data_IF_079018285711
#
_entry.id   IF_079018285711
#
_cell.length_a   1.000
_cell.length_b   1.000
_cell.length_c   1.000
_cell.angle_alpha   90.00
_cell.angle_beta   90.00
_cell.angle_gamma   90.00
#
_symmetry.space_group_name_H-M   'P 1'
#
loop_
_entity.id
_entity.type
_entity.pdbx_description
1 polymer ?
#
# COMPACT_ATOMS: atom_id res chain seq x y z
N UNK A 1 -34.95 2.32 -8.94
CA UNK A 1 -35.66 3.78 -9.13
C UNK A 1 -34.49 4.57 -8.14
N UNK A 2 -34.17 5.22 -9.25
CA UNK A 2 -33.71 6.77 -9.28
C UNK A 2 -32.26 6.29 -9.48
N UNK A 3 -31.56 4.96 -10.11
CA UNK A 3 -30.43 4.86 -9.95
C UNK A 3 -29.54 5.56 -11.47
N UNK A 4 -30.16 6.06 -12.08
CA UNK A 4 -29.49 6.53 -13.58
C UNK A 4 -29.86 8.25 -12.92
N UNK A 5 -30.56 8.43 -12.35
CA UNK A 5 -30.69 9.63 -11.76
C UNK A 5 -29.19 10.39 -11.07
N UNK A 6 -29.39 9.32 -10.07
CA UNK A 6 -27.83 9.06 -8.96
C UNK A 6 -26.95 9.75 -10.07
N UNK A 7 -26.21 8.50 -11.27
CA UNK A 7 -25.15 8.08 -11.75
C UNK A 7 -24.91 9.77 -13.02
N UNK A 8 -26.22 10.28 -13.16
CA UNK A 8 -26.39 11.59 -14.24
C UNK A 8 -25.96 12.64 -13.39
N UNK A 9 -26.44 12.78 -11.75
CA UNK A 9 -25.79 13.81 -10.65
C UNK A 9 -24.18 13.50 -10.53
N UNK A 10 -24.20 12.67 -10.24
CA UNK A 10 -22.16 12.04 -10.16
C UNK A 10 -21.56 13.11 -11.63
N UNK A 11 -21.99 12.73 -12.79
CA UNK A 11 -21.35 13.02 -13.48
C UNK A 11 -21.46 14.63 -13.85
N UNK A 12 -22.18 15.08 -13.07
CA UNK A 12 -23.01 16.74 -13.59
C UNK A 12 -22.54 17.45 -12.25
N UNK A 13 -21.87 16.84 -11.27
CA UNK A 13 -21.44 17.50 -10.07
C UNK A 13 -20.47 17.45 -9.18
N UNK A 14 -19.59 16.10 -9.78
CA UNK A 14 -18.33 15.75 -9.70
C UNK A 14 -17.22 16.47 -10.24
N UNK A 15 -16.57 17.03 -9.72
CA UNK A 15 -15.56 17.65 -10.51
C UNK A 15 -14.46 16.64 -11.12
N UNK A 16 -13.73 16.62 -12.41
CA UNK A 16 -13.07 15.57 -12.63
C UNK A 16 -11.46 15.71 -11.38
N UNK A 17 -10.84 15.15 -11.59
CA UNK A 17 -9.42 14.78 -11.15
C UNK A 17 -8.28 16.24 -11.78
N UNK A 18 -8.18 17.24 -11.72
CA UNK A 18 -7.10 18.10 -11.51
C UNK A 18 -5.87 17.68 -11.35
N UNK A 19 -5.04 17.86 -12.18
CA UNK A 19 -3.96 17.46 -12.25
C UNK A 19 -2.84 17.89 -13.79
N UNK A 20 -1.16 18.18 -13.86
CA UNK A 20 -0.14 18.58 -14.90
C UNK A 20 0.40 17.02 -14.98
N UNK A 21 0.33 16.26 -16.11
CA UNK A 21 1.00 15.00 -17.17
C UNK A 21 2.05 15.46 -17.18
N UNK A 22 2.65 16.58 -16.97
CA UNK A 22 4.30 17.15 -16.89
C UNK A 22 4.69 17.63 -16.02
N UNK A 23 4.50 17.84 -14.98
CA UNK A 23 4.22 18.11 -13.63
C UNK A 23 5.45 16.82 -13.11
N UNK A 24 5.96 17.65 -11.91
CA UNK A 24 7.32 16.28 -11.54
C UNK A 24 5.94 15.57 -10.44
N UNK A 25 6.39 14.12 -10.71
CA UNK A 25 5.63 12.97 -10.20
C UNK A 25 5.50 13.00 -9.07
N UNK A 26 4.31 13.02 -8.59
CA UNK A 26 3.46 12.67 -7.61
C UNK A 26 1.99 11.72 -7.34
N UNK A 27 2.52 10.67 -6.71
CA UNK A 27 1.39 9.57 -6.59
C UNK A 27 1.30 9.39 -4.90
N UNK A 28 0.33 9.17 -4.69
CA UNK A 28 0.25 8.27 -2.74
C UNK A 28 -0.30 7.04 -3.30
N UNK A 29 0.56 6.38 -2.35
CA UNK A 29 0.74 4.59 -2.10
C UNK A 29 -1.16 4.85 -0.91
N UNK A 30 -1.91 4.39 -1.24
CA UNK A 30 -3.38 4.60 -0.39
C UNK A 30 -3.56 2.76 -0.26
N UNK A 31 -2.73 1.57 -1.02
CA UNK A 31 -3.40 0.64 -0.68
C UNK A 31 -1.91 -0.31 -1.37
N UNK A 32 -1.88 -1.51 -0.49
CA UNK A 32 -0.66 -2.47 -1.30
C UNK A 32 -0.73 -3.66 -0.93
N UNK A 33 -0.53 -4.77 -1.70
CA UNK A 33 -0.58 -6.42 -1.09
C UNK A 33 0.70 -7.08 -1.58
N UNK A 34 0.88 -8.21 -0.92
CA UNK A 34 2.58 -9.52 -1.44
C UNK A 34 1.72 -10.18 -2.40
N UNK A 35 2.38 -9.81 -3.77
CA UNK A 35 2.25 -11.29 -4.89
C UNK A 35 3.85 -11.70 -4.63
N UNK A 36 3.75 -13.25 -4.75
CA UNK A 36 4.67 -14.19 -4.26
C UNK A 36 5.51 -14.07 -5.91
N UNK A 37 4.95 -13.80 -7.03
CA UNK A 37 5.96 -13.37 -8.20
C UNK A 37 6.14 -12.06 -8.33
N UNK A 38 6.07 -11.00 -8.16
CA UNK A 38 5.89 -9.82 -8.45
C UNK A 38 6.26 -9.46 -7.27
N UNK A 39 6.44 -9.52 -5.99
CA UNK A 39 6.43 -8.84 -5.02
C UNK A 39 5.52 -7.79 -4.21
N UNK A 40 5.95 -6.89 -3.64
CA UNK A 40 4.98 -6.07 -3.14
C UNK A 40 4.53 -5.22 -4.49
N UNK A 41 3.23 -4.87 -4.98
CA UNK A 41 2.23 -4.60 -5.62
C UNK A 41 1.44 -3.31 -4.83
N UNK A 42 1.79 -1.88 -5.36
CA UNK A 42 1.42 -0.71 -4.29
C UNK A 42 0.35 -0.14 -5.43
N UNK A 43 -1.00 -0.01 -4.81
CA UNK A 43 -1.89 0.70 -5.43
C UNK A 43 -1.98 1.79 -5.45
N UNK A 44 -1.96 3.10 -6.53
CA UNK A 44 -1.69 4.48 -6.51
C UNK A 44 -2.50 5.56 -6.63
N UNK A 45 -2.63 6.61 -6.21
CA UNK A 45 -3.45 7.67 -6.92
C UNK A 45 -2.33 8.53 -7.21
N UNK A 46 -2.18 8.89 -8.93
CA UNK A 46 -0.98 10.20 -9.38
C UNK A 46 -2.01 11.55 -9.46
N UNK A 47 -1.40 12.46 -8.41
CA UNK A 47 -1.82 13.52 -8.51
C UNK A 47 -1.17 14.68 -9.31
N UNK A 48 -0.04 14.49 -9.58
CA UNK A 48 0.73 15.17 -10.47
C UNK A 48 1.65 14.29 -11.20
N UNK A 49 2.23 14.62 -12.75
CA UNK A 49 2.73 13.96 -13.60
C UNK A 49 2.64 12.84 -13.86
N UNK A 50 3.50 11.88 -14.47
CA UNK A 50 2.77 10.45 -15.17
C UNK A 50 4.19 9.37 -14.87
N UNK A 51 3.98 8.52 -14.74
CA UNK A 51 4.64 7.58 -14.13
C UNK A 51 4.40 5.93 -15.13
N UNK A 52 5.50 5.56 -15.67
CA UNK A 52 5.74 4.06 -16.72
C UNK A 52 6.09 3.41 -16.29
N UNK A 53 6.09 1.91 -17.09
CA UNK A 53 7.45 0.91 -16.88
C UNK A 53 8.71 1.77 -17.43
N UNK A 54 9.69 1.04 -16.41
CA UNK A 54 11.46 1.51 -16.96
C UNK A 54 11.63 2.71 -16.42
N UNK A 55 10.67 3.39 -15.61
CA UNK A 55 10.99 4.37 -14.61
C UNK A 55 11.64 4.38 -13.13
N UNK A 56 12.52 5.44 -12.94
CA UNK A 56 13.06 4.66 -11.79
C UNK A 56 12.50 5.75 -10.31
N UNK A 57 11.89 5.14 -9.84
CA UNK A 57 10.73 5.88 -8.43
C UNK A 57 11.59 6.22 -7.19
N UNK A 58 11.16 6.95 -5.88
CA UNK A 58 11.96 7.05 -4.95
C UNK A 58 9.86 7.01 -4.32
N UNK A 59 10.47 6.09 -3.22
CA UNK A 59 9.37 5.85 -1.96
C UNK A 59 10.25 7.13 -1.30
N UNK A 60 9.37 7.90 -0.68
CA UNK A 60 9.94 9.42 -0.07
C UNK A 60 9.97 8.98 0.93
N UNK A 61 9.61 8.36 1.86
CA UNK A 61 9.28 8.07 3.48
C UNK A 61 10.70 6.51 3.66
N UNK A 62 10.27 6.07 2.56
CA UNK A 62 11.43 4.84 2.80
C UNK A 62 13.06 5.45 2.25
N UNK A 63 13.28 6.26 1.57
CA UNK A 63 14.34 6.98 1.18
C UNK A 63 15.34 5.89 -0.36
N UNK A 64 13.83 5.11 -0.37
CA UNK A 64 14.69 3.66 -1.36
C UNK A 64 14.47 4.27 -3.09
N UNK A 65 15.40 3.75 -4.07
CA UNK A 65 14.69 3.77 -5.42
C UNK A 65 14.62 2.61 -5.64
N UNK A 66 13.47 2.19 -6.67
CA UNK A 66 13.00 1.06 -7.43
C UNK A 66 12.52 1.49 -8.82
N UNK A 67 13.24 0.48 -9.68
CA UNK A 67 12.65 0.41 -11.12
C UNK A 67 11.03 -0.26 -11.17
N UNK A 68 10.09 0.98 -12.39
CA UNK A 68 8.93 0.72 -12.04
C UNK A 68 8.92 -0.74 -13.27
N UNK A 69 8.74 -1.94 -12.92
CA UNK A 69 8.50 -3.72 -14.19
C UNK A 69 7.51 -3.58 -14.93
N UNK A 70 6.05 -2.68 -13.78
CA UNK A 70 4.49 -2.56 -14.48
C UNK A 70 3.93 -1.64 -13.85
N UNK A 71 2.81 -1.00 -14.74
CA UNK A 71 1.91 -0.25 -14.92
C UNK A 71 0.72 -0.73 -15.29
N UNK A 72 -0.43 -0.50 -14.24
CA UNK A 72 -1.40 -0.92 -14.49
C UNK A 72 -3.00 -0.47 -14.22
N UNK A 73 -4.04 -0.83 -14.40
CA UNK A 73 -5.57 -0.74 -14.13
C UNK A 73 -6.48 -1.81 -14.00
N UNK A 74 -7.52 -1.49 -12.90
CA UNK A 74 -8.20 -2.59 -13.01
C UNK A 74 -9.31 -2.25 -13.47
N UNK A 75 -10.12 -3.04 -14.54
CA UNK A 75 -11.19 -2.77 -15.19
C UNK A 75 -11.71 -4.48 -15.78
N UNK A 76 -12.28 -5.21 -15.06
CA UNK A 76 -12.45 -5.22 -13.29
C UNK A 76 -11.32 -5.89 -13.01
N UNK A 77 -10.49 -6.77 -14.12
CA UNK A 77 -9.59 -7.55 -13.89
C UNK A 77 -8.09 -6.93 -14.16
N UNK A 78 -7.22 -6.75 -13.59
CA UNK A 78 -5.83 -6.31 -14.03
C UNK A 78 -5.15 -6.55 -15.44
N UNK A 79 -4.75 -5.28 -15.63
CA UNK A 79 -4.94 -4.75 -17.21
C UNK A 79 -3.52 -4.03 -17.18
N UNK A 80 -2.61 -4.39 -17.74
CA UNK A 80 -1.48 -3.14 -18.12
C UNK A 80 -1.48 -2.19 -18.70
N UNK A 81 -1.14 -1.24 -18.32
CA UNK A 81 -0.77 -0.12 -19.21
C UNK A 81 0.26 0.52 -19.54
N UNK A 82 0.19 1.33 -21.01
CA UNK A 82 1.85 2.18 -21.03
C UNK A 82 2.49 3.26 -19.69
N UNK A 83 1.38 4.21 -18.75
CA UNK A 83 1.78 4.65 -18.33
C UNK A 83 0.26 5.31 -17.15
N UNK A 84 0.53 5.83 -16.24
CA UNK A 84 -0.58 6.46 -15.34
C UNK A 84 -0.07 7.90 -15.01
N UNK A 85 -1.32 8.49 -15.53
CA UNK A 85 -0.99 10.12 -15.50
C UNK A 85 -1.88 10.90 -14.21
N UNK A 86 -1.49 11.95 -14.07
CA UNK A 86 -2.43 13.05 -13.44
C UNK A 86 -4.11 12.47 -13.24
N UNK A 87 -4.08 12.29 -12.40
CA UNK A 87 -5.92 11.49 -12.04
C UNK A 87 -6.42 10.49 -11.92
N UNK A 88 -5.63 9.28 -12.21
CA UNK A 88 -5.22 8.32 -13.05
C UNK A 88 -4.98 7.43 -11.42
N UNK A 89 -5.82 6.86 -10.84
CA UNK A 89 -5.84 4.87 -10.28
C UNK A 89 -5.06 3.69 -10.92
N UNK A 90 -4.00 3.59 -10.14
CA UNK A 90 -3.79 2.05 -10.57
C UNK A 90 -2.99 1.51 -9.57
N UNK A 91 -2.71 0.49 -10.10
CA UNK A 91 -0.85 -0.14 -9.24
C UNK A 91 0.46 -0.09 -10.36
N UNK A 92 1.16 -0.24 -9.38
CA UNK A 92 2.64 -0.11 -9.85
C UNK A 92 3.51 -1.15 -9.15
N UNK A 93 4.39 -2.10 -9.98
CA UNK A 93 5.27 -3.16 -9.49
C UNK A 93 6.42 -1.99 -9.88
N UNK A 94 7.61 -2.69 -8.68
CA UNK A 94 8.48 -2.16 -9.05
C UNK A 94 9.51 -2.62 -7.98
N UNK A 95 9.42 -4.17 -8.13
CA UNK A 95 10.45 -5.34 -7.52
C UNK A 95 10.92 -5.02 -6.35
N UNK A 96 9.82 -4.89 -4.84
CA UNK A 96 9.88 -3.64 -4.02
C UNK A 96 10.28 -5.01 -3.10
N UNK A 97 11.23 -5.31 -2.80
CA UNK A 97 11.54 -6.68 -1.99
C UNK A 97 11.21 -6.88 -0.37
N UNK A 98 11.30 -5.50 0.02
CA UNK A 98 11.08 -5.40 1.59
C UNK A 98 9.63 -4.70 1.74
N UNK A 99 9.01 -5.72 2.41
CA UNK A 99 7.56 -5.02 2.60
C UNK A 99 7.53 -3.76 3.56
N UNK A 100 8.46 -3.57 4.41
CA UNK A 100 8.29 -2.29 5.27
C UNK A 100 8.49 -0.98 4.49
N UNK A 101 9.33 -1.24 2.90
CA UNK A 101 9.83 -0.23 1.73
C UNK A 101 8.38 0.51 1.51
N UNK A 102 7.40 -0.16 1.26
CA UNK A 102 6.14 0.40 1.22
C UNK A 102 4.75 0.79 1.85
N UNK A 103 5.12 1.63 2.42
CA UNK A 103 4.10 2.23 3.65
C UNK A 103 2.72 2.61 2.81
N UNK A 104 1.62 2.17 2.98
CA UNK A 104 0.28 3.19 2.87
C UNK A 104 0.28 4.43 3.25
N UNK A 105 0.30 5.66 2.56
CA UNK A 105 0.37 6.87 2.59
C UNK A 105 1.52 7.41 2.14
N UNK A 106 2.34 6.91 2.07
CA UNK A 106 3.54 7.54 1.55
C UNK A 106 3.88 7.74 0.02
N UNK A 107 4.41 8.69 -0.42
CA UNK A 107 4.84 9.26 -2.07
C UNK A 107 5.65 8.82 -2.62
N UNK A 108 5.18 8.15 -4.04
CA UNK A 108 6.20 8.38 -4.83
C UNK A 108 6.43 9.70 -5.78
N UNK A 109 7.81 9.36 -6.63
CA UNK A 109 8.28 10.64 -7.04
C UNK A 109 9.28 9.79 -7.98
N UNK A 110 9.67 10.83 -8.90
CA UNK A 110 10.88 10.31 -9.97
C UNK A 110 12.43 10.24 -8.93
N UNK A 111 13.13 9.47 -9.35
CA UNK A 111 14.41 9.43 -8.27
C UNK A 111 15.39 10.55 -8.83
N UNK A 112 15.37 10.93 -9.76
CA UNK A 112 15.66 11.91 -10.68
C UNK A 112 15.20 13.41 -11.06
N UNK A 113 14.11 13.29 -10.66
CA UNK A 113 13.48 14.69 -10.34
C UNK A 113 12.48 15.10 -9.53
N UNK A 114 12.63 14.53 -8.39
CA UNK A 114 12.06 14.73 -6.97
C UNK A 114 11.18 16.00 -6.47
N UNK A 115 9.92 15.78 -6.28
CA UNK A 115 9.41 16.32 -5.91
C UNK A 115 9.51 16.90 -4.43
N UNK A 116 9.50 17.97 -3.96
CA UNK A 116 10.09 19.07 -2.66
C UNK A 116 9.31 18.73 -1.50
N UNK A 117 8.00 18.68 -1.81
CA UNK A 117 6.89 17.96 -0.70
C UNK A 117 6.35 16.40 -1.06
N UNK A 118 6.10 15.66 -0.06
CA UNK A 118 5.18 14.52 -0.25
C UNK A 118 3.48 14.59 0.10
N UNK A 119 2.69 14.34 -0.43
CA UNK A 119 1.82 14.57 -0.42
C UNK A 119 1.19 14.12 1.47
N UNK A 120 0.12 14.76 1.91
CA UNK A 120 -0.24 14.52 2.95
C UNK A 120 -0.57 12.90 2.86
N UNK A 121 0.09 12.72 3.86
CA UNK A 121 -0.27 10.59 4.13
C UNK A 121 -1.71 10.56 4.88
N UNK A 122 -2.14 8.96 5.30
CA UNK A 122 -2.95 8.67 6.12
C UNK A 122 -2.71 8.71 7.62
N UNK A 123 -2.95 9.49 8.63
CA UNK A 123 -3.09 9.30 9.64
C UNK A 123 -2.56 7.83 10.06
N UNK A 124 -1.93 7.30 11.34
CA UNK A 124 -1.90 5.95 11.79
C UNK A 124 -3.00 5.79 12.35
N UNK A 125 -3.25 4.79 11.86
CA UNK A 125 -4.89 4.23 13.03
C UNK A 125 -4.43 3.37 14.10
N UNK A 126 -5.23 3.98 15.10
CA UNK A 126 -4.68 3.02 16.93
C UNK A 126 -5.21 2.10 16.41
N UNK A 127 -4.79 0.45 17.70
CA UNK A 127 -5.27 -0.54 17.81
C UNK A 127 -5.82 -0.46 19.11
N UNK A 128 -7.12 -1.09 18.66
CA UNK A 128 -7.97 -1.18 19.65
C UNK A 128 -8.25 -2.58 20.67
N UNK A 129 -7.97 -3.54 19.76
CA UNK A 129 -7.48 -4.76 20.65
C UNK A 129 -6.46 -5.61 20.26
N UNK A 130 -5.81 -6.04 21.59
CA UNK A 130 -4.46 -6.70 21.30
C UNK A 130 -4.33 -8.41 21.44
N UNK A 131 -3.86 -9.34 20.86
CA UNK A 131 -2.84 -10.05 20.95
C UNK A 131 -1.98 -11.04 21.39
N UNK A 132 -1.57 -11.32 21.97
CA UNK A 132 -0.02 -12.14 21.86
C UNK A 132 -0.20 -13.82 20.64
N UNK A 133 0.49 -13.54 19.64
CA UNK A 133 0.86 -14.41 18.32
C UNK A 133 2.17 -15.34 18.92
N UNK A 134 1.89 -16.24 18.70
CA UNK A 134 3.46 -17.62 19.53
C UNK A 134 3.86 -18.82 18.48
N UNK A 135 4.82 -19.06 17.98
CA UNK A 135 4.73 -19.80 17.32
C UNK A 135 4.37 -21.02 17.93
N UNK A 136 3.66 -22.22 17.35
CA UNK A 136 3.38 -23.27 17.60
C UNK A 136 4.65 -24.41 17.70
N UNK A 137 4.38 -25.66 18.51
CA UNK A 137 5.03 -26.65 18.10
C UNK A 137 5.55 -26.91 17.13
N UNK A 138 7.10 -27.12 17.05
CA UNK A 138 7.54 -27.23 15.49
C UNK A 138 8.01 -25.84 14.82
N UNK A 139 7.02 -25.04 14.86
CA UNK A 139 7.67 -23.73 13.98
C UNK A 139 8.63 -22.66 14.96
N UNK A 140 9.15 -22.15 13.87
CA UNK A 140 10.17 -21.04 13.80
C UNK A 140 9.58 -19.93 13.77
N UNK A 141 10.08 -19.08 15.04
CA UNK A 141 10.16 -17.64 14.87
C UNK A 141 10.07 -16.91 13.92
N UNK A 142 11.08 -17.42 13.15
CA UNK A 142 11.28 -16.37 12.53
C UNK A 142 10.14 -16.41 11.05
N UNK A 143 9.54 -17.78 10.85
CA UNK A 143 8.99 -18.23 10.31
C UNK A 143 7.27 -16.98 10.74
N UNK A 144 7.09 -17.08 11.45
CA UNK A 144 5.74 -16.65 12.01
C UNK A 144 6.29 -15.06 11.55
N UNK A 145 7.35 -14.79 11.87
CA UNK A 145 7.96 -13.07 12.28
C UNK A 145 7.54 -12.64 9.87
N UNK A 146 8.11 -13.42 9.35
CA UNK A 146 8.09 -13.43 8.09
C UNK A 146 6.40 -13.11 7.52
N UNK A 147 5.52 -14.01 7.82
CA UNK A 147 4.01 -14.21 7.87
C UNK A 147 3.19 -12.91 8.42
N UNK A 148 3.67 -12.60 9.35
CA UNK A 148 3.22 -11.48 9.67
C UNK A 148 3.25 -9.74 9.30
N UNK A 149 4.46 -9.66 8.80
CA UNK A 149 5.17 -8.68 8.11
C UNK A 149 4.53 -8.66 6.60
N UNK A 150 4.37 -10.15 6.06
CA UNK A 150 3.30 -10.07 4.31
C UNK A 150 2.00 -9.68 4.98
N UNK A 151 1.42 -10.09 5.86
CA UNK A 151 -0.29 -9.75 6.98
C UNK A 151 -0.14 -8.07 6.50
N UNK A 152 0.91 -7.78 7.43
CA UNK A 152 0.91 -6.25 7.39
C UNK A 152 1.07 -5.07 6.27
N UNK A 153 1.70 -5.58 4.98
CA UNK A 153 1.05 -5.41 3.45
C UNK A 153 -0.21 -5.32 3.24
N UNK A 154 -0.73 -6.24 3.39
CA UNK A 154 -2.26 -6.51 2.71
C UNK A 154 -3.22 -5.76 3.78
N UNK A 155 -2.71 -5.41 4.69
CA UNK A 155 -3.41 -5.30 6.04
C UNK A 155 -2.65 -3.96 6.69
N UNK A 156 -2.81 -2.51 6.61
CA UNK A 156 -2.28 -1.33 6.36
C UNK A 156 -2.75 -1.17 8.08
N UNK A 157 -3.95 -1.32 8.48
CA UNK A 157 -4.40 -1.13 9.95
C UNK A 157 -3.71 -2.29 10.87
N UNK A 158 -2.90 -3.74 10.87
CA UNK A 158 -2.88 -4.57 11.34
C UNK A 158 -1.34 -4.02 11.51
N UNK A 159 -1.22 -3.83 13.24
CA UNK A 159 0.19 -3.95 13.94
C UNK A 159 0.98 -5.05 14.45
N UNK A 160 2.00 -5.30 14.67
CA UNK A 160 2.62 -6.07 15.60
C UNK A 160 4.54 -5.46 15.83
N UNK A 161 4.40 -6.01 16.93
CA UNK A 161 5.61 -6.02 18.16
C UNK A 161 6.22 -6.95 18.95
N UNK A 162 7.36 -7.31 18.55
CA UNK A 162 8.18 -8.59 19.50
C UNK A 162 7.37 -8.15 20.82
N UNK A 163 6.98 -9.44 20.86
CA UNK A 163 6.65 -9.78 22.90
C UNK A 163 7.30 -10.85 23.18
N UNK A 164 7.74 -10.90 24.65
CA UNK A 164 8.15 -11.90 25.52
C UNK A 164 7.20 -12.61 26.56
N UNK A 165 6.77 -13.93 26.21
CA UNK A 165 6.06 -14.43 27.57
C UNK A 165 6.71 -15.53 28.19
N UNK A 166 6.91 -15.33 29.65
CA UNK A 166 7.31 -16.01 30.71
C UNK A 166 6.72 -17.23 30.52
N UNK A 167 5.38 -18.00 30.22
CA UNK A 167 5.20 -19.31 29.82
C UNK A 167 5.37 -19.89 28.33
N UNK A 168 5.05 -18.94 27.32
CA UNK A 168 5.49 -19.04 25.75
C UNK A 168 6.17 -18.66 25.09
N UNK A 169 7.18 -18.37 25.78
CA UNK A 169 8.41 -17.56 25.14
C UNK A 169 7.95 -16.72 24.52
N UNK A 170 9.31 -16.34 23.43
CA UNK A 170 8.96 -15.27 22.35
C UNK A 170 7.94 -15.69 21.47
N UNK A 171 7.11 -14.31 21.10
CA UNK A 171 6.15 -14.34 20.38
C UNK A 171 6.09 -12.90 19.91
N UNK A 172 4.74 -12.01 19.04
CA UNK A 172 4.82 -10.92 19.12
C UNK A 172 3.73 -11.09 19.67
N UNK A 173 3.48 -9.49 20.04
CA UNK A 173 1.83 -8.54 20.61
C UNK A 173 1.06 -8.49 19.29
N UNK A 174 0.06 -8.32 18.54
CA UNK A 174 -0.68 -8.12 17.72
C UNK A 174 -1.77 -6.85 17.71
N UNK A 175 -1.97 -6.06 17.20
CA UNK A 175 -3.27 -5.12 17.78
C UNK A 175 -3.91 -4.70 16.08
N UNK A 176 -5.06 -4.92 16.69
CA UNK A 176 -6.40 -4.57 15.44
C UNK A 176 -7.41 -3.65 15.93
N UNK A 177 -8.31 -3.29 15.04
CA UNK A 177 -9.07 -2.15 14.90
C UNK A 177 -10.01 -2.50 15.91
N UNK A 178 -10.74 -3.87 16.15
CA UNK A 178 -11.68 -4.54 16.99
C UNK A 178 -11.61 -6.00 16.79
N UNK A 179 -12.47 -6.38 17.70
CA UNK A 179 -13.12 -7.65 17.58
C UNK A 179 -12.91 -8.72 16.33
N UNK A 180 -13.78 -8.63 15.20
CA UNK A 180 -13.99 -8.59 13.87
C UNK A 180 -12.77 -9.09 13.44
N UNK A 181 -11.83 -8.01 13.01
CA UNK A 181 -10.92 -7.67 12.44
C UNK A 181 -9.69 -8.79 13.21
N UNK A 182 -9.88 -8.81 14.41
CA UNK A 182 -8.89 -10.13 14.98
C UNK A 182 -9.19 -11.16 14.60
N UNK A 183 -10.41 -11.82 14.43
CA UNK A 183 -11.33 -12.78 14.50
C UNK A 183 -11.17 -13.14 12.87
N UNK A 184 -10.92 -12.08 12.06
CA UNK A 184 -10.71 -12.64 10.05
C UNK A 184 -9.06 -12.82 10.10
N UNK A 185 -7.69 -12.31 10.63
CA UNK A 185 -6.68 -12.08 10.83
C UNK A 185 -6.39 -13.46 11.58
N UNK A 186 -6.85 -14.00 12.63
CA UNK A 186 -6.50 -15.57 13.52
C UNK A 186 -7.21 -16.74 13.33
#
# INVERSE_FOLDING_TARGET
>A
LNIEDVLEDIVKNVPPPVGDDKAKLKALIFDSYYDNYKGVVVYVRVFEGTVKKGDMIRLMNAGKNYEVTEVGVYAPFAMNVDSLRAGEVGYICASIKLVRDARVGDTITHANAMTAEPLPGYKPVQSMVYCGIYPGEGEKYDNVKDALEKLQVNDAAFMFEPENSAALGYGFRCGFLGLLHMEIIV
#
